data_IF_055944261331
#
_entry.id   IF_055944261331
#
_cell.length_a   1.000
_cell.length_b   1.000
_cell.length_c   1.000
_cell.angle_alpha   90.00
_cell.angle_beta   90.00
_cell.angle_gamma   90.00
#
_symmetry.space_group_name_H-M   'P 1'
#
loop_
_entity.id
_entity.type
_entity.pdbx_description
1 polymer ?
#
# COMPACT_ATOMS: atom_id res chain seq x y z
N UNK A 1 78.16 -12.35 -10.58
CA UNK A 1 77.49 -11.46 -9.49
C UNK A 1 77.11 -10.69 -10.02
N UNK A 2 75.17 -10.36 -9.09
CA UNK A 2 74.48 -9.72 -9.76
C UNK A 2 74.03 -8.24 -9.33
N UNK A 3 73.86 -7.11 -9.70
CA UNK A 3 73.30 -6.45 -9.00
C UNK A 3 72.00 -5.61 -9.97
N UNK A 4 70.72 -5.87 -9.30
CA UNK A 4 69.39 -4.68 -9.23
C UNK A 4 69.27 -3.89 -10.99
N UNK A 5 67.86 -3.29 -11.23
CA UNK A 5 66.51 -3.05 -10.07
C UNK A 5 65.79 -1.88 -11.36
N UNK A 6 64.87 -2.71 -11.80
CA UNK A 6 63.78 -1.15 -12.25
C UNK A 6 62.70 -2.01 -13.08
N UNK A 7 61.62 -2.56 -11.79
CA UNK A 7 60.25 -1.84 -11.75
C UNK A 7 59.61 -0.80 -12.90
N UNK A 8 58.23 -1.37 -13.53
CA UNK A 8 57.34 -0.92 -13.41
C UNK A 8 55.88 -1.83 -14.16
N UNK A 9 55.28 -2.05 -13.17
CA UNK A 9 53.56 -1.89 -14.27
C UNK A 9 52.90 -2.21 -15.14
N UNK A 10 52.52 -3.51 -15.45
CA UNK A 10 51.11 -4.18 -14.54
C UNK A 10 49.73 -2.84 -14.74
N UNK A 11 48.91 -3.45 -16.05
CA UNK A 11 47.55 -3.94 -15.96
C UNK A 11 46.96 -4.80 -17.00
N UNK A 12 46.19 -5.67 -16.03
CA UNK A 12 45.01 -6.59 -17.24
C UNK A 12 44.07 -5.77 -17.41
N UNK A 13 43.83 -5.98 -18.46
CA UNK A 13 42.36 -5.45 -19.65
C UNK A 13 41.41 -6.64 -19.21
N UNK A 14 40.67 -6.06 -17.91
CA UNK A 14 39.21 -6.55 -17.83
C UNK A 14 38.61 -5.95 -18.51
N UNK A 15 37.43 -6.48 -19.13
CA UNK A 15 36.71 -6.22 -20.06
C UNK A 15 35.68 -5.24 -20.05
N UNK A 16 35.75 -3.93 -20.77
CA UNK A 16 34.70 -3.22 -20.45
C UNK A 16 33.17 -3.35 -20.85
N UNK A 17 33.31 -4.52 -21.55
CA UNK A 17 31.81 -5.17 -22.27
C UNK A 17 31.15 -5.72 -20.71
N UNK A 18 31.55 -6.61 -19.53
CA UNK A 18 30.85 -6.82 -18.87
C UNK A 18 30.43 -5.67 -18.22
N UNK A 19 30.52 -4.54 -17.88
CA UNK A 19 30.22 -3.38 -17.30
C UNK A 19 29.11 -2.37 -17.77
N UNK A 20 28.69 -2.58 -19.16
CA UNK A 20 27.66 -2.26 -19.98
C UNK A 20 27.02 -3.29 -19.82
N UNK A 21 26.91 -4.31 -19.19
CA UNK A 21 25.51 -5.07 -19.22
C UNK A 21 25.13 -5.01 -17.76
N UNK A 22 25.38 -4.07 -17.00
CA UNK A 22 25.35 -4.09 -15.37
C UNK A 22 24.44 -2.58 -15.76
N UNK A 23 24.45 -1.80 -16.09
CA UNK A 23 24.25 -0.56 -16.49
C UNK A 23 22.96 -0.25 -17.20
N UNK A 24 21.76 -1.63 -17.65
CA UNK A 24 20.68 -1.45 -17.89
C UNK A 24 20.10 -1.87 -17.49
N UNK A 25 18.91 -1.04 -16.47
CA UNK A 25 17.76 -0.79 -15.80
C UNK A 25 17.82 -1.51 -14.68
N UNK A 26 18.17 -1.11 -13.36
CA UNK A 26 17.65 -1.37 -11.74
C UNK A 26 15.97 -0.75 -12.06
N UNK A 27 14.91 -1.73 -11.49
CA UNK A 27 13.67 -1.69 -11.44
C UNK A 27 12.71 -1.16 -12.30
N UNK A 28 11.85 -1.86 -13.37
CA UNK A 28 10.98 -2.14 -13.49
C UNK A 28 10.15 -1.72 -12.19
N UNK A 29 9.62 -0.71 -12.47
CA UNK A 29 8.15 0.02 -11.64
C UNK A 29 7.28 -0.38 -12.08
N UNK A 30 6.36 -1.43 -11.32
CA UNK A 30 5.07 -1.85 -11.35
C UNK A 30 4.40 -1.12 -11.83
N UNK A 31 3.90 -0.98 -13.37
CA UNK A 31 2.81 -0.21 -14.26
C UNK A 31 1.57 -0.93 -13.33
N UNK A 32 1.07 0.32 -12.99
CA UNK A 32 -0.40 0.05 -12.20
C UNK A 32 -1.30 -0.13 -13.38
N UNK A 33 -2.15 -1.25 -12.97
CA UNK A 33 -3.07 -1.55 -13.85
C UNK A 33 -4.23 -1.28 -13.69
N UNK A 34 -5.62 -1.21 -14.78
CA UNK A 34 -6.58 -0.63 -14.38
C UNK A 34 -7.49 -1.00 -13.47
N UNK A 35 -7.91 -0.61 -12.55
CA UNK A 35 -8.50 -0.96 -11.48
C UNK A 35 -9.77 -2.04 -11.71
N UNK A 36 -9.63 -3.45 -11.17
CA UNK A 36 -10.94 -3.90 -11.94
C UNK A 36 -11.99 -4.29 -10.65
N UNK A 37 -11.21 -4.36 -9.45
CA UNK A 37 -12.58 -4.60 -8.27
C UNK A 37 -12.59 -3.39 -7.15
N UNK A 38 -13.50 -2.97 -7.00
CA UNK A 38 -13.58 -1.74 -6.12
C UNK A 38 -14.74 -2.27 -4.63
N UNK A 39 -14.59 -1.85 -3.77
CA UNK A 39 -16.34 -1.43 -2.73
C UNK A 39 -15.77 -0.27 -2.40
N UNK A 40 -17.23 0.65 -2.01
CA UNK A 40 -17.41 1.84 -1.42
C UNK A 40 -18.55 1.73 -0.08
N UNK A 41 -18.46 1.77 1.19
CA UNK A 41 -19.59 2.08 2.35
C UNK A 41 -18.99 3.62 2.44
N UNK A 42 -20.42 4.44 2.81
CA UNK A 42 -20.28 5.63 2.85
C UNK A 42 -21.43 5.94 4.46
N UNK A 43 -21.16 5.57 5.58
CA UNK A 43 -21.91 5.38 6.60
C UNK A 43 -21.57 5.47 8.10
N UNK A 44 -22.35 5.83 8.80
CA UNK A 44 -21.80 5.45 10.16
C UNK A 44 -21.19 4.78 10.80
N UNK A 45 -20.06 4.28 11.57
CA UNK A 45 -19.92 2.89 11.81
C UNK A 45 -21.06 2.20 12.28
N UNK A 46 -21.08 1.05 13.03
CA UNK A 46 -22.45 0.53 13.59
C UNK A 46 -21.54 -0.06 15.28
N UNK A 47 -22.77 -0.07 16.27
CA UNK A 47 -22.25 0.34 17.94
C UNK A 47 -21.06 -0.46 17.94
N UNK A 48 -20.20 -1.07 16.87
CA UNK A 48 -18.96 -2.30 17.29
C UNK A 48 -17.98 -1.27 16.33
N UNK A 49 -18.10 0.13 15.85
CA UNK A 49 -16.91 0.96 15.86
C UNK A 49 -16.58 0.27 14.48
N UNK A 50 -17.36 -0.31 13.31
CA UNK A 50 -17.13 -0.76 12.06
C UNK A 50 -17.57 -0.71 11.23
N UNK A 51 -17.24 -0.09 10.21
CA UNK A 51 -17.94 -0.27 8.28
C UNK A 51 -17.42 -0.83 7.64
N UNK A 52 -18.34 -2.02 7.13
CA UNK A 52 -17.83 -2.86 5.70
C UNK A 52 -18.19 -2.72 4.70
N UNK A 53 -17.73 -2.75 3.55
CA UNK A 53 -18.03 -2.58 1.96
C UNK A 53 -18.19 -4.05 1.51
N UNK A 54 -19.30 -4.74 0.87
CA UNK A 54 -18.78 -6.00 -0.30
C UNK A 54 -17.82 -5.12 -1.33
N UNK A 55 -17.06 -6.12 -2.18
CA UNK A 55 -16.48 -5.96 -3.16
C UNK A 55 -17.53 -6.67 -4.50
N UNK A 56 -17.42 -5.30 -4.90
CA UNK A 56 -18.60 -4.91 -6.17
C UNK A 56 -18.42 -5.34 -7.29
N UNK A 57 -17.67 -4.83 -7.81
CA UNK A 57 -17.23 -4.91 -9.52
C UNK A 57 -16.25 -6.24 -10.39
N UNK A 58 -15.31 -6.46 -9.50
CA UNK A 58 -14.93 -7.88 -9.73
C UNK A 58 -14.25 -8.10 -8.60
N UNK A 59 -13.63 -10.07 -8.84
CA UNK A 59 -13.01 -10.58 -8.43
C UNK A 59 -11.80 -9.80 -8.04
N UNK A 60 -10.97 -10.06 -7.11
CA UNK A 60 -9.43 -9.74 -6.97
C UNK A 60 -8.78 -11.16 -6.04
N UNK A 61 -8.33 -11.21 -7.61
CA UNK A 61 -7.35 -12.53 -7.73
C UNK A 61 -6.00 -12.41 -6.35
N UNK A 62 -5.74 -13.64 -5.72
CA UNK A 62 -4.40 -13.52 -5.20
C UNK A 62 -3.02 -13.44 -5.47
N UNK A 63 -2.31 -12.84 -5.15
CA UNK A 63 -0.91 -12.16 -5.65
C UNK A 63 -1.24 -11.00 -6.11
N UNK A 64 -2.50 -10.15 -6.28
CA UNK A 64 -3.15 -8.86 -6.65
C UNK A 64 -2.64 -7.97 -5.29
N UNK A 65 -2.38 -6.36 -5.65
CA UNK A 65 -2.26 -5.32 -4.97
C UNK A 65 -3.57 -4.72 -4.56
N UNK A 66 -4.06 -4.61 -3.07
CA UNK A 66 -5.77 -3.93 -3.06
C UNK A 66 -5.13 -2.61 -2.04
N UNK A 67 -5.28 -1.39 -2.43
CA UNK A 67 -5.18 -0.62 -1.32
C UNK A 67 -6.54 0.26 -1.48
N UNK A 68 -6.55 0.55 0.16
CA UNK A 68 -7.44 0.89 0.91
C UNK A 68 -7.79 2.21 1.28
N UNK A 69 -8.48 3.25 1.30
CA UNK A 69 -8.31 4.35 1.86
C UNK A 69 -9.55 4.50 2.43
N UNK A 70 -9.87 5.47 3.73
CA UNK A 70 -10.49 5.54 4.46
C UNK A 70 -10.66 7.12 4.92
N UNK A 71 -11.60 8.04 4.76
CA UNK A 71 -11.57 9.64 5.34
C UNK A 71 -12.51 9.10 6.93
N UNK A 72 -12.56 9.83 7.57
CA UNK A 72 -13.01 9.93 9.05
C UNK A 72 -13.32 11.43 9.73
N UNK A 73 -14.12 11.78 10.47
CA UNK A 73 -14.48 12.96 11.61
C UNK A 73 -13.06 12.21 12.59
N UNK A 74 -12.47 13.47 12.74
CA UNK A 74 -11.49 13.43 13.86
C UNK A 74 -11.72 13.44 15.45
N UNK A 75 -11.41 12.96 16.02
CA UNK A 75 -11.57 13.49 17.55
C UNK A 75 -10.12 13.98 18.34
N UNK A 76 -8.99 14.26 17.60
CA UNK A 76 -8.05 14.18 17.91
C UNK A 76 -7.43 15.63 17.13
N UNK A 77 -6.45 16.26 18.78
CA UNK A 77 -6.74 17.84 18.22
C UNK A 77 -4.97 17.81 17.11
N UNK A 78 -4.37 17.31 16.98
CA UNK A 78 -3.79 16.87 15.82
C UNK A 78 -2.87 14.91 15.56
N UNK A 79 -2.50 15.26 14.96
CA UNK A 79 -1.18 13.66 14.56
C UNK A 79 -1.84 12.62 14.33
N UNK A 80 -1.09 11.54 13.62
CA UNK A 80 -1.43 9.84 13.64
C UNK A 80 -2.45 9.24 15.04
N UNK A 81 -3.76 8.72 14.72
CA UNK A 81 -4.84 8.77 15.68
C UNK A 81 -4.48 7.20 16.05
N UNK A 82 -4.06 6.62 14.91
CA UNK A 82 -3.67 5.21 15.19
C UNK A 82 -5.54 4.44 15.19
N UNK A 83 -5.97 5.06 15.19
CA UNK A 83 -7.53 4.02 15.21
C UNK A 83 -7.92 3.17 14.68
N UNK A 84 -7.66 3.46 13.17
CA UNK A 84 -7.68 2.96 11.95
C UNK A 84 -7.25 1.43 11.58
N UNK A 85 -8.06 0.37 11.58
CA UNK A 85 -7.53 -1.04 11.02
C UNK A 85 -8.47 -1.30 10.06
N UNK A 86 -8.27 -2.50 8.89
CA UNK A 86 -8.43 -3.17 8.20
C UNK A 86 -8.26 -4.38 8.50
N UNK A 87 -9.22 -5.37 8.03
CA UNK A 87 -9.67 -6.53 7.89
C UNK A 87 -10.34 -7.03 6.79
N UNK A 88 -10.29 -8.21 6.26
CA UNK A 88 -11.38 -8.62 5.00
C UNK A 88 -11.87 -10.30 5.52
N UNK A 89 -13.03 -10.72 4.60
CA UNK A 89 -13.42 -11.97 4.81
C UNK A 89 -12.41 -13.40 4.55
N UNK A 90 -11.52 -12.92 4.08
CA UNK A 90 -10.13 -14.07 3.80
C UNK A 90 -8.57 -13.58 4.51
N UNK A 91 -9.18 -12.77 5.29
CA UNK A 91 -7.61 -13.09 6.14
C UNK A 91 -6.55 -12.33 5.77
N UNK A 92 -7.01 -11.16 4.95
CA UNK A 92 -5.16 -10.42 4.39
C UNK A 92 -5.07 -10.12 5.21
N UNK A 93 -3.58 -9.98 5.24
CA UNK A 93 -2.57 -8.46 5.83
C UNK A 93 -2.90 -7.70 5.76
N UNK A 94 -3.05 -6.34 5.98
CA UNK A 94 -3.23 -5.23 5.20
C UNK A 94 -1.71 -4.38 6.03
N UNK A 95 -1.16 -3.41 5.66
CA UNK A 95 -0.03 -2.12 6.40
C UNK A 95 -0.12 -0.99 5.59
N UNK A 96 -0.56 -0.17 7.45
CA UNK A 96 -1.01 1.26 6.75
C UNK A 96 0.19 1.87 6.06
N UNK A 97 0.10 2.23 4.65
CA UNK A 97 1.19 3.46 4.04
C UNK A 97 1.29 4.66 4.77
N UNK A 98 0.11 5.66 5.49
CA UNK A 98 -0.15 6.67 5.44
C UNK A 98 -1.39 6.91 6.49
N UNK A 99 -1.49 8.00 7.56
CA UNK A 99 -2.43 8.27 7.68
C UNK A 99 -2.27 10.00 8.45
N UNK A 100 -3.08 11.04 7.87
CA UNK A 100 -3.23 11.97 8.33
C UNK A 100 -4.53 12.73 8.99
N UNK A 101 -4.25 13.61 9.84
CA UNK A 101 -5.33 14.36 10.52
C UNK A 101 -5.30 15.96 10.40
N UNK A 102 -5.99 16.40 9.61
CA UNK A 102 -6.06 17.52 9.72
C UNK A 102 -6.96 17.83 11.15
N UNK A 103 -6.84 19.09 11.53
CA UNK A 103 -7.82 19.60 12.60
C UNK A 103 -7.77 21.24 12.93
N UNK A 104 -8.64 22.22 12.22
CA UNK A 104 -8.61 23.19 11.87
C UNK A 104 -8.36 24.10 13.32
N UNK A 105 -7.78 24.66 13.65
CA UNK A 105 -7.82 25.13 15.46
C UNK A 105 -7.30 24.32 16.69
N UNK A 106 -7.22 23.09 16.19
CA UNK A 106 -7.09 22.05 17.27
C UNK A 106 -8.16 21.71 17.59
N UNK A 107 -9.78 22.04 17.27
CA UNK A 107 -10.69 21.32 17.56
C UNK A 107 -11.37 20.29 17.68
N UNK A 108 -11.69 19.37 18.09
CA UNK A 108 -11.98 17.43 17.83
C UNK A 108 -13.21 17.90 17.08
N UNK A 109 -13.76 17.11 16.22
CA UNK A 109 -15.10 17.06 15.45
C UNK A 109 -15.09 18.24 13.90
N UNK A 110 -13.91 19.26 13.95
CA UNK A 110 -14.05 20.24 12.51
C UNK A 110 -12.83 19.80 11.50
N UNK A 111 -12.38 18.82 12.04
CA UNK A 111 -11.77 18.10 10.61
C UNK A 111 -11.76 16.61 10.38
N UNK A 112 -10.41 16.30 9.84
CA UNK A 112 -10.52 14.66 9.25
C UNK A 112 -9.06 13.99 9.62
N UNK A 113 -9.31 12.95 9.63
CA UNK A 113 -8.36 11.76 9.14
C UNK A 113 -8.57 10.47 8.16
N UNK A 114 -7.49 10.96 7.60
CA UNK A 114 -7.51 10.03 6.53
C UNK A 114 -6.61 8.84 6.84
N UNK A 115 -6.56 7.55 6.08
CA UNK A 115 -5.77 6.27 6.30
C UNK A 115 -5.82 6.57 5.05
N UNK A 116 -4.60 5.25 4.60
CA UNK A 116 -4.19 4.37 3.71
C UNK A 116 -3.55 3.05 3.58
N UNK A 117 -4.17 2.63 3.61
CA UNK A 117 -3.86 0.92 3.95
C UNK A 117 -3.59 0.00 2.36
N UNK A 118 -2.60 -1.19 2.30
CA UNK A 118 -2.30 -1.68 1.30
C UNK A 118 -2.09 -3.21 1.50
N UNK A 119 -2.08 -3.96 0.71
CA UNK A 119 -2.12 -5.08 1.24
C UNK A 119 -2.02 -6.20 -0.66
N UNK A 120 -0.66 -7.33 -0.35
CA UNK A 120 -0.80 -7.77 -1.79
C UNK A 120 -1.58 -9.49 -0.93
N UNK A 121 -2.52 -10.05 -1.35
CA UNK A 121 -3.80 -10.72 -1.52
C UNK A 121 -2.65 -11.71 -1.32
N UNK A 122 -2.54 -13.01 -0.61
CA UNK A 122 -2.71 -14.46 -0.01
C UNK A 122 -3.56 -15.00 -0.71
N UNK A 123 -4.66 -14.52 -0.22
CA UNK A 123 -6.55 -15.25 -0.21
C UNK A 123 -6.96 -14.27 -1.49
N UNK A 124 -8.24 -14.82 -2.75
CA UNK A 124 -8.73 -13.79 -3.20
C UNK A 124 -9.93 -13.31 -3.24
N UNK A 125 -10.51 -12.30 -3.18
CA UNK A 125 -11.20 -11.77 -3.04
C UNK A 125 -12.37 -11.86 -3.60
N UNK A 126 -13.68 -12.27 -3.64
CA UNK A 126 -15.06 -12.48 -4.36
C UNK A 126 -16.03 -11.77 -4.97
N UNK A 127 -16.18 -11.24 -5.95
CA UNK A 127 -16.85 -9.98 -5.83
C UNK A 127 -18.89 -10.58 -5.42
N UNK A 128 -19.24 -9.43 -4.93
CA UNK A 128 -20.51 -10.07 -4.18
C UNK A 128 -20.49 -10.64 -2.89
N UNK A 129 -19.83 -11.12 -2.65
CA UNK A 129 -19.82 -11.76 -1.27
C UNK A 129 -17.82 -11.60 -0.03
N UNK A 130 -17.22 -11.42 -0.68
CA UNK A 130 -16.13 -10.93 0.03
C UNK A 130 -16.19 -9.61 0.65
N UNK A 131 -16.16 -9.39 1.70
CA UNK A 131 -16.06 -7.85 2.63
C UNK A 131 -14.77 -7.57 3.03
N UNK A 132 -14.14 -6.01 3.11
CA UNK A 132 -13.61 -5.49 3.75
C UNK A 132 -14.13 -4.52 4.58
N UNK A 133 -13.26 -4.54 5.71
CA UNK A 133 -14.33 -4.04 6.97
C UNK A 133 -12.77 -3.24 7.50
N UNK A 134 -13.21 -2.12 7.62
CA UNK A 134 -12.36 -1.03 8.43
C UNK A 134 -13.01 -0.60 9.82
N UNK A 135 -12.09 -0.91 10.73
CA UNK A 135 -12.78 -0.90 12.46
C UNK A 135 -12.18 0.45 12.88
N UNK A 136 -12.84 1.43 13.34
CA UNK A 136 -12.29 2.70 13.92
C UNK A 136 -13.46 3.40 14.83
N UNK A 137 -13.09 4.50 15.57
CA UNK A 137 -14.19 4.76 16.79
C UNK A 137 -14.95 5.89 16.09
N UNK A 138 -15.35 5.92 14.41
CA UNK A 138 -15.61 7.17 14.37
C UNK A 138 -16.67 6.83 13.30
N UNK A 139 -17.27 7.69 12.84
CA UNK A 139 -18.20 8.18 11.48
C UNK A 139 -17.63 8.47 10.33
N UNK A 140 -17.56 7.25 9.25
CA UNK A 140 -16.69 7.22 8.14
C UNK A 140 -17.34 7.19 6.51
N UNK A 141 -16.63 7.40 5.77
CA UNK A 141 -16.51 6.73 3.76
C UNK A 141 -15.62 5.95 4.13
N UNK A 142 -15.90 4.87 3.69
CA UNK A 142 -14.46 3.60 3.39
C UNK A 142 -14.32 3.23 1.91
N UNK A 143 -13.64 3.26 1.00
CA UNK A 143 -13.12 3.28 -0.61
C UNK A 143 -12.78 2.20 -0.48
N UNK A 144 -12.41 1.18 -0.99
CA UNK A 144 -11.42 0.49 -1.31
C UNK A 144 -11.33 0.11 -3.33
N UNK A 145 -10.16 0.24 -3.83
CA UNK A 145 -9.22 0.06 -5.15
C UNK A 145 -8.14 -1.29 -5.29
N UNK A 146 -8.97 -2.31 -6.05
CA UNK A 146 -7.58 -3.25 -6.34
C UNK A 146 -6.81 -2.48 -7.77
N UNK A 147 -5.92 -2.65 -7.72
CA UNK A 147 -4.79 -2.83 -8.62
C UNK A 147 -3.77 -4.33 -8.95
N UNK A 148 -4.29 -4.66 -10.08
CA UNK A 148 -3.64 -5.36 -10.45
C UNK A 148 -2.38 -5.40 -10.40
N UNK A 149 -1.17 -6.08 -10.07
CA UNK A 149 -0.17 -5.84 -10.20
C UNK A 149 0.49 -7.04 -11.38
N UNK A 150 0.68 -6.53 -12.56
CA UNK A 150 1.18 -7.56 -13.31
C UNK A 150 2.30 -8.46 -13.14
N UNK A 151 2.15 -9.53 -12.86
CA UNK A 151 3.28 -10.30 -12.68
C UNK A 151 4.59 -10.48 -13.98
N UNK A 152 5.64 -9.96 -13.49
CA UNK A 152 6.59 -10.30 -14.77
C UNK A 152 7.09 -11.84 -14.84
#
# INVERSE_FOLDING_TARGET
MPRSISLLRGTRGVPWLLMALLLVAPASWAAWGTATGTCTATEEPAADNSITCTVATANMAAGSVVVVWSATDNVFSSGQTTTHSISDSASNSYTRACEYTYSPGGIQADGATISVFYSKLTTGLTSGSSTITLTTSNTLQLVSKMVPAEAR
#
